data_IF_764740908411
#
_entry.id   IF_764740908411
#
_cell.length_a   1.000
_cell.length_b   1.000
_cell.length_c   1.000
_cell.angle_alpha   90.00
_cell.angle_beta   90.00
_cell.angle_gamma   90.00
#
_symmetry.space_group_name_H-M   'P 1'
#
loop_
_entity.id
_entity.type
_entity.pdbx_description
1 polymer ?
#
# COMPACT_ATOMS: atom_id res chain seq x y z
N UNK A 1 86.37 -60.20 19.30
CA UNK A 1 86.82 -59.83 20.58
C UNK A 1 87.43 -58.41 20.22
N UNK A 2 86.79 -57.62 19.90
CA UNK A 2 87.50 -56.14 19.49
C UNK A 2 86.32 -54.65 19.09
N UNK A 3 84.96 -55.12 19.76
CA UNK A 3 83.80 -54.15 19.55
C UNK A 3 83.90 -53.28 20.81
N UNK A 4 84.29 -53.55 21.66
CA UNK A 4 84.57 -52.69 23.21
C UNK A 4 85.45 -51.25 23.02
N UNK A 5 86.29 -51.58 22.54
CA UNK A 5 87.34 -50.39 22.06
C UNK A 5 86.89 -48.82 21.12
N UNK A 6 86.22 -49.33 20.53
CA UNK A 6 85.48 -48.76 19.42
C UNK A 6 85.05 -46.96 20.43
N UNK A 7 83.80 -47.84 21.12
CA UNK A 7 83.09 -47.21 21.71
C UNK A 7 83.65 -45.99 22.90
N UNK A 8 84.52 -46.36 22.96
CA UNK A 8 84.86 -45.53 24.48
C UNK A 8 86.17 -44.39 23.54
N UNK A 9 86.36 -44.36 22.61
CA UNK A 9 87.07 -43.28 21.73
C UNK A 9 85.99 -42.02 21.30
N UNK A 10 85.01 -42.56 20.82
CA UNK A 10 83.99 -41.53 20.17
C UNK A 10 83.20 -40.89 21.42
N UNK A 11 83.18 -40.85 22.42
CA UNK A 11 82.76 -40.18 23.79
C UNK A 11 83.74 -39.14 23.87
N UNK A 12 85.16 -39.39 24.00
CA UNK A 12 86.55 -38.20 24.30
C UNK A 12 86.37 -37.21 23.29
N UNK A 13 85.80 -37.18 21.68
CA UNK A 13 86.17 -36.62 20.99
C UNK A 13 85.14 -35.49 20.79
N UNK A 14 83.81 -36.00 21.28
CA UNK A 14 82.16 -35.25 21.84
C UNK A 14 82.70 -34.10 22.82
N UNK A 15 83.82 -34.51 23.83
CA UNK A 15 83.71 -33.47 24.97
C UNK A 15 84.83 -32.32 24.81
N UNK A 16 85.58 -32.24 23.39
CA UNK A 16 86.56 -31.18 22.89
C UNK A 16 86.37 -30.50 21.98
N UNK A 17 84.95 -30.61 21.71
CA UNK A 17 84.75 -29.27 21.09
C UNK A 17 83.67 -28.58 21.99
N UNK A 18 83.96 -28.39 23.49
CA UNK A 18 82.70 -27.46 24.26
C UNK A 18 83.63 -26.35 25.01
N UNK A 19 85.00 -26.39 24.66
CA UNK A 19 86.55 -25.91 25.59
C UNK A 19 87.19 -25.01 24.55
N UNK A 20 86.70 -24.54 23.52
CA UNK A 20 87.27 -23.37 22.29
C UNK A 20 86.48 -22.14 22.15
N UNK A 21 85.84 -22.02 23.43
CA UNK A 21 85.96 -20.24 22.88
C UNK A 21 85.78 -19.60 24.23
N UNK A 22 86.68 -19.59 24.58
CA UNK A 22 87.80 -18.37 25.77
C UNK A 22 88.36 -17.82 25.17
N UNK A 23 88.22 -16.56 24.66
CA UNK A 23 89.31 -15.07 24.52
C UNK A 23 88.80 -14.18 23.40
N UNK A 24 88.80 -12.97 24.00
CA UNK A 24 88.64 -11.76 24.05
C UNK A 24 87.42 -10.72 22.81
N UNK A 25 86.84 -10.51 23.81
CA UNK A 25 86.10 -8.89 23.39
C UNK A 25 86.45 -8.29 25.10
N UNK A 26 87.61 -7.55 24.94
CA UNK A 26 88.10 -6.30 25.81
C UNK A 26 87.27 -5.02 25.51
N UNK A 27 86.89 -4.69 26.39
CA UNK A 27 85.90 -3.60 26.32
C UNK A 27 85.43 -2.65 27.17
N UNK A 28 85.72 -1.83 28.44
CA UNK A 28 85.65 -0.79 29.73
C UNK A 28 84.35 -1.42 30.39
N UNK A 29 84.70 -1.71 31.01
CA UNK A 29 84.95 -0.71 32.86
C UNK A 29 83.69 0.22 32.78
N UNK A 30 82.90 0.17 33.72
CA UNK A 30 82.17 0.86 34.87
C UNK A 30 82.07 0.25 35.70
N UNK A 31 82.48 1.38 37.42
CA UNK A 31 82.52 0.18 38.83
C UNK A 31 80.83 0.42 39.11
N UNK A 32 80.33 -1.02 39.36
CA UNK A 32 79.46 -1.08 40.48
C UNK A 32 79.76 -1.02 41.63
N UNK A 33 79.08 0.19 42.58
CA UNK A 33 79.70 0.38 44.00
C UNK A 33 78.59 -0.56 44.16
N UNK A 34 79.07 -1.68 45.13
CA UNK A 34 78.38 -2.70 45.53
C UNK A 34 77.88 -1.97 47.10
N UNK A 35 76.75 -1.55 47.09
CA UNK A 35 75.90 -1.26 48.78
C UNK A 35 74.73 -2.39 48.84
N UNK A 36 74.91 -3.18 49.37
CA UNK A 36 73.91 -3.60 50.67
C UNK A 36 72.84 -2.84 51.01
N UNK A 37 71.60 -3.43 50.32
CA UNK A 37 70.86 -2.89 50.25
C UNK A 37 69.59 -3.99 50.26
N UNK A 38 69.34 -4.88 50.82
CA UNK A 38 68.36 -5.95 50.87
C UNK A 38 67.05 -5.55 51.21
N UNK A 39 66.39 -4.93 49.93
CA UNK A 39 64.99 -4.88 49.53
C UNK A 39 64.68 -5.68 48.39
N UNK A 40 63.52 -6.93 49.12
CA UNK A 40 63.10 -7.65 48.39
C UNK A 40 62.29 -6.97 46.76
N UNK A 41 63.05 -7.41 46.13
CA UNK A 41 62.69 -7.08 44.79
C UNK A 41 60.99 -7.97 44.20
N UNK A 42 60.34 -6.59 44.14
CA UNK A 42 58.88 -6.95 43.91
C UNK A 42 58.89 -7.83 42.51
N UNK A 43 59.39 -8.97 42.45
CA UNK A 43 58.63 -10.16 41.46
C UNK A 43 57.74 -9.87 40.46
N UNK A 44 57.64 -8.96 39.74
CA UNK A 44 56.81 -9.36 38.66
C UNK A 44 56.56 -9.34 37.99
N UNK A 45 55.93 -10.51 37.55
CA UNK A 45 55.59 -11.75 36.29
C UNK A 45 54.50 -11.26 35.59
N UNK A 46 54.48 -10.93 34.25
CA UNK A 46 53.05 -10.90 33.50
C UNK A 46 52.89 -11.88 32.33
N UNK A 47 52.09 -12.81 32.12
CA UNK A 47 51.60 -13.79 30.65
C UNK A 47 50.43 -13.44 30.55
N UNK A 48 50.30 -13.75 29.14
CA UNK A 48 49.23 -13.24 28.33
C UNK A 48 48.94 -14.46 27.28
N UNK A 49 47.53 -15.23 27.35
CA UNK A 49 46.75 -16.55 26.61
C UNK A 49 45.75 -16.15 25.86
N UNK A 50 45.43 -16.77 25.06
CA UNK A 50 44.38 -16.53 24.43
C UNK A 50 43.65 -18.56 24.13
N UNK A 51 42.22 -18.11 24.36
CA UNK A 51 41.92 -19.72 24.50
C UNK A 51 41.48 -20.57 22.71
N UNK A 52 41.87 -19.97 21.95
CA UNK A 52 41.88 -20.31 20.43
C UNK A 52 43.42 -19.43 19.74
N UNK A 53 43.79 -20.32 19.39
CA UNK A 53 44.94 -20.40 18.69
C UNK A 53 44.86 -19.84 17.00
N UNK A 54 44.00 -20.65 16.40
CA UNK A 54 42.75 -20.50 15.27
C UNK A 54 42.04 -20.09 15.17
N UNK A 55 41.05 -19.20 14.29
CA UNK A 55 39.54 -18.41 14.54
C UNK A 55 39.32 -18.38 13.15
N UNK A 56 37.87 -18.31 12.82
CA UNK A 56 36.97 -17.46 11.53
C UNK A 56 36.77 -15.75 12.04
N UNK A 57 37.11 -15.51 10.22
CA UNK A 57 37.21 -14.49 10.77
C UNK A 57 35.31 -13.69 11.33
N UNK A 58 35.76 -12.59 12.27
CA UNK A 58 34.61 -12.08 12.88
C UNK A 58 34.47 -12.97 14.26
N UNK A 59 35.14 -14.53 14.33
CA UNK A 59 35.23 -14.68 15.93
C UNK A 59 35.82 -14.03 16.96
N UNK A 60 34.82 -14.53 18.18
CA UNK A 60 35.63 -13.82 19.43
C UNK A 60 36.34 -14.80 20.15
N UNK A 61 37.68 -14.16 20.28
CA UNK A 61 38.32 -14.44 20.67
C UNK A 61 38.80 -14.25 22.09
N UNK A 62 38.64 -15.14 23.25
CA UNK A 62 39.22 -14.59 24.79
C UNK A 62 40.33 -14.95 25.67
N UNK A 63 41.34 -13.27 25.29
CA UNK A 63 42.54 -13.18 25.62
C UNK A 63 42.79 -12.69 27.21
N UNK A 64 43.23 -13.36 27.93
CA UNK A 64 43.38 -13.49 29.45
C UNK A 64 45.16 -12.93 29.89
N UNK A 65 44.78 -12.14 30.46
CA UNK A 65 46.68 -11.53 30.90
C UNK A 65 46.41 -11.85 32.48
N UNK A 66 47.89 -12.40 32.86
CA UNK A 66 48.27 -13.47 34.35
C UNK A 66 49.12 -12.25 34.69
N UNK A 67 49.00 -11.45 35.62
CA UNK A 67 50.01 -10.90 36.58
C UNK A 67 50.24 -11.75 37.84
N UNK A 68 51.18 -11.95 37.95
CA UNK A 68 51.70 -12.46 39.19
C UNK A 68 52.73 -12.02 39.56
N UNK A 69 52.81 -10.96 41.11
CA UNK A 69 53.47 -10.71 41.76
C UNK A 69 53.74 -11.05 43.39
N UNK A 70 54.73 -10.49 44.24
CA UNK A 70 55.16 -10.64 45.66
C UNK A 70 55.21 -9.04 45.96
N UNK A 71 55.12 -9.39 47.74
CA UNK A 71 54.67 -7.84 48.27
C UNK A 71 53.71 -7.08 47.47
N UNK A 72 53.84 -5.96 48.34
CA UNK A 72 52.88 -4.80 48.04
C UNK A 72 52.86 -4.16 46.82
N UNK A 73 52.27 -4.11 45.66
CA UNK A 73 52.39 -3.60 44.22
C UNK A 73 50.85 -3.56 43.74
N UNK A 74 50.19 -2.11 43.48
CA UNK A 74 49.77 -1.74 42.78
C UNK A 74 48.99 -2.03 41.42
N UNK A 75 48.47 -2.28 40.44
CA UNK A 75 48.56 -2.56 39.24
C UNK A 75 47.71 -2.14 38.32
N UNK A 76 47.95 -1.58 37.32
CA UNK A 76 47.02 -0.37 36.88
C UNK A 76 47.14 -1.15 35.22
N UNK A 77 45.75 -1.63 34.93
CA UNK A 77 45.35 -2.06 33.35
C UNK A 77 44.92 -1.04 32.99
N UNK A 78 45.35 -0.51 31.63
CA UNK A 78 45.14 0.10 30.71
C UNK A 78 43.72 -0.13 30.26
N UNK A 79 42.34 0.89 29.54
CA UNK A 79 41.35 0.74 28.84
C UNK A 79 41.66 0.69 27.79
N UNK A 80 42.14 -0.35 27.07
CA UNK A 80 42.23 -0.70 25.88
C UNK A 80 40.71 -0.66 24.66
N UNK A 81 40.79 0.10 23.46
CA UNK A 81 39.78 -0.30 22.63
C UNK A 81 39.74 -1.17 21.50
N UNK A 82 41.28 -0.96 21.15
CA UNK A 82 42.13 -1.80 20.09
C UNK A 82 43.73 -2.25 20.52
N UNK A 83 43.92 -3.59 20.51
CA UNK A 83 44.84 -4.15 20.35
C UNK A 83 45.40 -4.38 19.16
N UNK A 84 46.28 -4.33 18.59
CA UNK A 84 46.56 -4.47 17.32
C UNK A 84 45.87 -4.35 15.95
N UNK A 85 45.34 -5.35 15.24
CA UNK A 85 44.57 -5.53 14.31
C UNK A 85 43.51 -6.19 14.97
N UNK A 86 43.51 -6.46 16.21
CA UNK A 86 42.17 -6.99 16.97
C UNK A 86 41.28 -5.89 17.73
N UNK A 87 40.02 -5.79 17.57
CA UNK A 87 38.67 -4.49 18.42
C UNK A 87 38.35 -5.19 19.60
N UNK A 88 38.77 -5.27 20.82
CA UNK A 88 38.62 -5.30 22.22
C UNK A 88 36.51 -5.01 22.24
N UNK A 89 35.98 -6.41 22.31
CA UNK A 89 34.22 -6.47 22.25
C UNK A 89 33.79 -6.10 23.64
N UNK A 90 34.58 -6.41 24.70
CA UNK A 90 34.06 -6.57 26.22
C UNK A 90 35.57 -6.86 26.86
N UNK A 91 35.39 -6.12 28.26
CA UNK A 91 36.55 -6.30 29.01
C UNK A 91 36.13 -6.81 30.34
N UNK A 92 36.92 -7.42 31.12
CA UNK A 92 36.13 -8.09 32.90
C UNK A 92 37.58 -8.59 33.16
N UNK A 93 37.33 -9.12 34.81
CA UNK A 93 38.64 -9.43 35.77
C UNK A 93 38.24 -9.57 36.77
N UNK A 94 38.97 -9.81 37.58
CA UNK A 94 38.91 -10.10 39.14
C UNK A 94 39.67 -8.61 39.82
N UNK A 95 38.55 -7.81 40.07
CA UNK A 95 38.85 -6.56 41.18
C UNK A 95 40.15 -7.18 42.28
N UNK A 96 39.68 -8.51 43.13
CA UNK A 96 40.38 -8.70 43.91
C UNK A 96 41.41 -9.71 43.63
N UNK A 97 43.10 -9.69 44.09
CA UNK A 97 44.12 -10.83 43.98
C UNK A 97 44.17 -11.48 44.26
N UNK A 98 43.95 -12.93 43.78
CA UNK A 98 43.87 -14.31 44.41
C UNK A 98 45.33 -14.19 44.77
N UNK A 99 45.18 -15.55 46.38
CA UNK A 99 46.60 -15.58 46.57
C UNK A 99 46.96 -16.87 46.53
N UNK A 100 48.51 -17.17 45.83
CA UNK A 100 49.05 -18.44 45.05
C UNK A 100 49.84 -18.61 46.32
N UNK A 101 50.49 -20.15 46.62
CA UNK A 101 51.47 -20.64 46.95
C UNK A 101 52.08 -19.89 46.94
N UNK A 102 53.33 -20.52 47.80
CA UNK A 102 54.68 -19.21 48.11
C UNK A 102 54.41 -17.67 47.81
N UNK A 103 53.43 -17.01 48.55
CA UNK A 103 53.56 -15.44 48.72
C UNK A 103 53.15 -14.62 47.69
N UNK A 104 53.11 -15.61 46.64
CA UNK A 104 52.97 -14.87 45.45
C UNK A 104 50.95 -14.24 45.18
N UNK A 105 50.20 -12.77 44.50
CA UNK A 105 49.26 -12.81 44.26
C UNK A 105 49.34 -12.78 42.91
N UNK A 106 47.78 -13.67 42.27
CA UNK A 106 48.02 -13.55 40.69
C UNK A 106 46.59 -12.55 40.55
N UNK A 107 46.75 -11.27 39.78
CA UNK A 107 45.29 -10.79 39.02
C UNK A 107 45.37 -11.00 37.67
N UNK A 108 43.95 -11.26 37.27
CA UNK A 108 43.41 -11.80 35.74
C UNK A 108 42.61 -10.89 35.60
N UNK A 109 42.42 -10.55 34.26
CA UNK A 109 42.09 -9.77 33.17
C UNK A 109 41.58 -10.36 31.73
N UNK A 110 40.78 -10.18 31.68
CA UNK A 110 40.48 -10.47 29.80
C UNK A 110 39.86 -9.67 29.24
N UNK A 111 40.11 -9.81 27.82
CA UNK A 111 39.35 -8.98 26.84
C UNK A 111 38.99 -10.43 25.60
N UNK A 112 37.72 -9.68 25.40
CA UNK A 112 37.09 -10.37 24.13
C UNK A 112 37.71 -9.94 22.83
N UNK A 113 37.99 -10.24 22.14
CA UNK A 113 38.49 -10.16 21.14
C UNK A 113 37.95 -10.26 19.73
N UNK A 114 38.16 -9.48 18.78
CA UNK A 114 37.66 -9.77 17.31
C UNK A 114 38.37 -9.36 15.93
N UNK A 115 38.89 -9.86 15.08
CA UNK A 115 38.76 -8.65 13.90
C UNK A 115 38.58 -9.60 12.63
N UNK A 116 38.63 -8.55 11.89
CA UNK A 116 38.05 -8.73 10.14
C UNK A 116 39.37 -8.86 9.03
N UNK A 117 40.25 -9.04 10.19
CA UNK A 117 41.86 -9.54 8.93
C UNK A 117 42.19 -11.01 8.78
N UNK A 118 42.32 -11.18 8.01
CA UNK A 118 42.30 -12.71 7.65
C UNK A 118 43.64 -12.97 7.19
N UNK A 119 44.22 -13.97 8.08
CA UNK A 119 45.78 -14.67 7.73
C UNK A 119 46.76 -14.70 9.31
N UNK A 120 48.12 -14.75 9.49
CA UNK A 120 48.17 -14.75 10.83
C UNK A 120 48.29 -13.65 11.27
N UNK A 121 47.83 -13.11 12.27
CA UNK A 121 47.66 -11.96 13.06
C UNK A 121 48.62 -11.93 14.63
N UNK A 122 49.03 -11.05 14.46
CA UNK A 122 50.00 -11.16 16.09
C UNK A 122 48.76 -9.96 17.24
N UNK A 123 48.93 -10.47 18.14
CA UNK A 123 48.64 -9.62 19.28
C UNK A 123 50.18 -9.10 19.87
N UNK A 124 50.35 -8.12 19.52
CA UNK A 124 51.55 -7.10 20.38
C UNK A 124 51.80 -7.44 21.69
N UNK A 125 52.83 -7.24 22.41
CA UNK A 125 53.30 -7.04 24.01
C UNK A 125 52.43 -6.05 24.86
N UNK A 126 51.61 -6.41 25.65
CA UNK A 126 51.13 -5.14 25.96
C UNK A 126 52.36 -4.87 27.56
N UNK A 127 51.87 -3.20 27.34
CA UNK A 127 52.91 -2.78 29.03
C UNK A 127 51.91 -2.27 29.62
N UNK A 128 52.11 -3.23 31.28
CA UNK A 128 51.49 -3.13 32.54
C UNK A 128 52.28 -2.42 32.79
N UNK A 129 51.45 -1.03 33.58
CA UNK A 129 51.78 -0.24 34.42
C UNK A 129 51.99 -0.98 36.40
N UNK A 130 52.87 -0.48 36.60
CA UNK A 130 52.57 -1.29 38.21
C UNK A 130 53.21 -0.24 38.82
N UNK A 131 52.99 0.44 40.91
CA UNK A 131 53.66 0.70 41.39
C UNK A 131 54.39 -0.27 42.78
N UNK A 132 55.42 0.27 42.85
CA UNK A 132 56.03 -0.84 43.50
C UNK A 132 57.03 0.18 44.77
N UNK A 133 57.19 -0.10 45.69
CA UNK A 133 58.17 0.66 47.00
C UNK A 133 58.89 1.03 46.18
N UNK A 134 59.52 1.26 44.68
CA UNK A 134 60.69 2.13 44.04
C UNK A 134 60.11 3.26 43.46
N UNK A 135 58.96 3.23 43.21
CA UNK A 135 58.20 4.14 42.18
C UNK A 135 57.45 3.39 40.92
N UNK A 136 56.71 3.96 39.87
CA UNK A 136 56.67 3.32 38.83
C UNK A 136 57.09 2.73 37.82
N UNK A 137 56.85 1.40 37.62
CA UNK A 137 57.81 0.41 36.93
C UNK A 137 56.35 -0.41 35.79
N UNK A 138 57.14 -1.00 34.61
CA UNK A 138 56.25 -1.36 33.30
C UNK A 138 56.90 -2.86 33.44
N UNK A 139 55.96 -3.66 33.39
CA UNK A 139 56.11 -5.11 32.66
C UNK A 139 55.20 -5.69 31.17
N UNK A 140 56.04 -6.03 30.16
CA UNK A 140 55.84 -6.59 29.07
C UNK A 140 55.16 -8.11 28.72
N UNK A 141 53.81 -8.18 28.15
CA UNK A 141 53.41 -9.39 28.11
C UNK A 141 54.03 -10.19 27.09
N UNK A 142 53.83 -11.49 26.78
CA UNK A 142 54.25 -11.79 25.48
C UNK A 142 53.12 -11.85 23.98
N UNK A 143 54.04 -11.69 23.22
CA UNK A 143 53.37 -11.78 21.75
C UNK A 143 52.30 -13.24 21.61
N UNK A 144 51.60 -13.38 20.94
CA UNK A 144 50.37 -13.86 20.38
C UNK A 144 50.23 -14.25 19.17
N UNK A 145 50.65 -14.98 18.63
CA UNK A 145 50.15 -15.44 17.06
C UNK A 145 48.85 -15.97 16.82
N UNK A 146 47.65 -15.58 16.40
CA UNK A 146 46.69 -16.32 15.76
C UNK A 146 46.47 -16.17 14.88
N UNK A 147 45.96 -17.38 13.80
CA UNK A 147 45.87 -17.78 12.32
C UNK A 147 44.30 -17.57 11.84
N UNK A 148 43.83 -16.72 11.92
CA UNK A 148 42.42 -16.18 10.96
C UNK A 148 41.99 -16.57 9.48
N UNK A 149 41.51 -17.73 9.71
CA UNK A 149 40.76 -18.56 8.46
C UNK A 149 39.33 -17.49 7.71
N UNK A 150 40.20 -17.40 6.27
CA UNK A 150 38.40 -16.95 5.82
C UNK A 150 37.42 -18.08 5.99
N UNK A 151 36.31 -18.09 5.90
CA UNK A 151 35.46 -18.91 5.72
C UNK A 151 34.71 -19.30 3.67
N UNK A 152 36.03 -19.91 3.71
CA UNK A 152 35.90 -20.17 2.53
C UNK A 152 35.18 -21.79 2.53
N UNK A 153 34.72 -22.00 1.26
CA UNK A 153 34.17 -23.44 1.56
C UNK A 153 35.44 -23.87 1.31
N UNK A 154 35.69 -25.45 1.41
CA UNK A 154 36.91 -26.68 0.83
C UNK A 154 36.48 -27.08 -0.39
N UNK A 155 37.14 -26.57 -1.29
CA UNK A 155 37.66 -26.74 -2.49
C UNK A 155 37.33 -25.62 -3.39
N UNK A 156 37.35 -24.29 -3.00
CA UNK A 156 37.30 -22.90 -3.79
C UNK A 156 38.48 -22.55 -3.98
N UNK A 157 39.53 -22.36 -5.32
CA UNK A 157 40.22 -21.95 -5.25
C UNK A 157 40.23 -20.23 -6.17
N UNK A 158 41.24 -20.03 -6.02
CA UNK A 158 41.10 -18.71 -6.14
C UNK A 158 40.70 -18.66 -8.31
N UNK A 159 40.23 -19.35 -8.84
CA UNK A 159 40.30 -19.44 -10.45
C UNK A 159 38.61 -19.87 -10.38
N UNK A 160 37.65 -19.94 -9.03
CA UNK A 160 36.43 -20.34 -9.45
C UNK A 160 35.58 -18.47 -8.59
N UNK A 161 36.14 -17.66 -9.24
CA UNK A 161 35.82 -16.53 -9.21
C UNK A 161 34.38 -16.43 -9.86
N UNK A 162 33.40 -17.06 -9.34
CA UNK A 162 32.53 -16.78 -10.23
C UNK A 162 31.88 -15.40 -11.13
N UNK A 163 31.87 -15.32 -12.49
CA UNK A 163 31.24 -14.05 -13.20
C UNK A 163 29.83 -13.33 -12.17
N UNK A 164 30.30 -12.44 -12.60
CA UNK A 164 28.89 -11.14 -12.20
C UNK A 164 27.70 -12.20 -12.95
N UNK A 165 26.90 -12.83 -12.13
CA UNK A 165 25.48 -13.56 -12.59
C UNK A 165 24.72 -12.27 -13.19
N UNK A 166 24.61 -12.05 -14.46
CA UNK A 166 23.71 -11.02 -15.05
C UNK A 166 21.86 -11.01 -14.03
N UNK A 167 21.34 -9.76 -13.65
CA UNK A 167 20.31 -10.10 -13.01
C UNK A 167 19.21 -10.74 -13.81
N UNK A 168 18.84 -11.67 -13.47
CA UNK A 168 17.26 -12.80 -14.10
C UNK A 168 16.55 -11.62 -14.47
N UNK A 169 16.31 -11.79 -16.03
CA UNK A 169 15.19 -11.51 -16.53
C UNK A 169 14.37 -11.89 -16.12
N UNK A 170 12.99 -10.44 -15.10
CA UNK A 170 11.66 -11.15 -15.17
C UNK A 170 11.22 -11.43 -15.78
N UNK A 171 10.18 -12.40 -15.67
CA UNK A 171 9.67 -12.77 -17.55
C UNK A 171 8.36 -11.97 -17.35
N UNK A 172 8.37 -10.43 -18.04
CA UNK A 172 7.53 -9.45 -18.01
C UNK A 172 5.90 -10.15 -18.50
N UNK A 173 5.71 -11.16 -17.70
CA UNK A 173 3.96 -11.43 -18.58
C UNK A 173 2.90 -10.35 -18.29
N UNK A 174 2.84 -9.83 -18.81
CA UNK A 174 1.90 -8.75 -18.61
C UNK A 174 0.50 -8.78 -19.31
N UNK A 175 0.49 -10.27 -20.13
CA UNK A 175 -1.05 -10.60 -20.99
C UNK A 175 -2.07 -10.50 -19.77
N UNK A 176 -1.97 -10.43 -18.14
CA UNK A 176 -2.81 -10.96 -17.99
C UNK A 176 -3.55 -8.97 -17.61
N UNK A 177 -2.30 -8.48 -16.93
CA UNK A 177 -2.77 -7.22 -16.85
C UNK A 177 -3.46 -6.71 -18.21
N UNK A 178 -2.80 -6.09 -19.39
CA UNK A 178 -3.67 -6.33 -20.69
C UNK A 178 -5.21 -6.94 -20.57
N UNK A 179 -5.19 -8.06 -20.67
CA UNK A 179 -6.77 -8.48 -20.49
C UNK A 179 -7.66 -7.33 -19.33
N UNK A 180 -7.04 -7.35 -18.47
CA UNK A 180 -7.57 -6.23 -17.56
C UNK A 180 -7.86 -5.14 -18.28
N UNK A 181 -6.61 -4.32 -18.43
CA UNK A 181 -7.02 -3.33 -19.35
C UNK A 181 -7.58 -3.19 -19.99
N UNK A 182 -7.54 -4.24 -21.23
CA UNK A 182 -9.06 -4.63 -22.43
C UNK A 182 -10.77 -4.68 -21.43
N UNK A 183 -10.44 -5.01 -20.88
CA UNK A 183 -12.04 -5.78 -20.35
C UNK A 183 -12.27 -4.30 -19.66
N UNK A 184 -11.65 -3.41 -18.85
CA UNK A 184 -11.82 -2.56 -18.41
C UNK A 184 -12.77 -0.98 -19.59
N UNK A 185 -11.75 -1.11 -20.75
CA UNK A 185 -11.81 -0.49 -22.01
C UNK A 185 -13.12 -0.60 -22.40
N UNK A 186 -13.48 -1.75 -22.81
CA UNK A 186 -14.50 -2.25 -23.22
C UNK A 186 -15.30 -1.71 -22.78
N UNK A 187 -15.69 -2.18 -21.20
CA UNK A 187 -16.77 -2.13 -20.28
C UNK A 187 -17.04 -0.50 -20.20
N UNK A 188 -16.29 0.31 -20.28
CA UNK A 188 -16.30 2.03 -20.30
C UNK A 188 -16.95 2.11 -21.26
N UNK A 189 -16.26 1.42 -22.88
CA UNK A 189 -17.26 2.15 -24.37
C UNK A 189 -18.53 1.74 -24.39
N UNK A 190 -18.58 0.60 -23.66
CA UNK A 190 -20.35 0.08 -23.88
C UNK A 190 -21.02 0.74 -22.69
N UNK A 191 -20.31 1.21 -21.40
CA UNK A 191 -21.31 1.86 -20.92
C UNK A 191 -21.45 3.51 -21.66
N UNK A 192 -20.40 4.27 -22.02
CA UNK A 192 -20.75 5.80 -22.91
C UNK A 192 -21.64 5.18 -24.33
N UNK A 193 -21.87 4.48 -24.93
CA UNK A 193 -22.97 4.06 -25.56
C UNK A 193 -23.92 3.98 -25.52
N UNK A 194 -24.37 3.15 -24.13
CA UNK A 194 -25.32 3.02 -23.28
C UNK A 194 -25.96 4.59 -23.82
N UNK A 195 -25.20 5.43 -22.51
CA UNK A 195 -25.20 6.78 -21.52
C UNK A 195 -25.46 7.65 -23.22
N UNK A 196 -24.77 7.16 -24.62
CA UNK A 196 -24.96 8.16 -25.52
C UNK A 196 -26.61 8.08 -26.26
N UNK A 197 -26.91 6.72 -26.41
CA UNK A 197 -27.72 6.15 -26.90
C UNK A 197 -29.27 6.58 -25.78
N UNK A 198 -29.25 6.79 -24.60
CA UNK A 198 -30.63 7.19 -23.96
C UNK A 198 -30.56 8.82 -23.95
N UNK A 199 -29.18 9.52 -24.27
CA UNK A 199 -29.08 10.93 -23.94
C UNK A 199 -29.75 11.35 -25.70
N UNK A 200 -29.48 10.71 -26.60
CA UNK A 200 -30.36 10.65 -28.26
C UNK A 200 -31.70 10.47 -27.72
N UNK A 201 -31.90 9.20 -27.77
CA UNK A 201 -33.39 8.89 -27.28
C UNK A 201 -33.85 10.25 -26.58
N UNK A 202 -33.69 10.64 -25.06
CA UNK A 202 -33.89 11.98 -24.26
C UNK A 202 -34.27 13.12 -25.31
N UNK A 203 -33.32 13.43 -25.98
CA UNK A 203 -33.12 14.79 -26.75
C UNK A 203 -33.85 14.53 -28.19
N UNK A 204 -34.47 13.19 -28.46
CA UNK A 204 -35.05 13.15 -29.74
C UNK A 204 -36.82 12.94 -29.31
N UNK A 205 -37.00 12.68 -27.95
CA UNK A 205 -38.21 12.74 -28.01
C UNK A 205 -38.60 13.99 -27.06
N UNK A 206 -37.65 14.96 -26.40
CA UNK A 206 -37.65 16.48 -26.42
C UNK A 206 -37.76 17.19 -28.22
N UNK A 207 -37.33 16.94 -28.70
CA UNK A 207 -37.17 17.86 -29.97
C UNK A 207 -38.35 17.02 -30.66
N UNK A 208 -39.04 15.47 -30.64
CA UNK A 208 -40.20 15.25 -31.44
C UNK A 208 -41.49 16.24 -30.62
N UNK A 209 -41.18 16.22 -29.58
CA UNK A 209 -42.08 17.84 -28.43
C UNK A 209 -41.93 19.23 -29.01
N UNK A 210 -41.11 19.58 -29.79
CA UNK A 210 -41.07 20.32 -30.22
C UNK A 210 -41.23 20.45 -31.38
N UNK A 211 -41.18 19.36 -32.55
CA UNK A 211 -41.25 19.28 -33.86
C UNK A 211 -42.82 19.04 -34.46
N UNK A 212 -43.79 18.85 -33.09
CA UNK A 212 -45.17 19.21 -33.32
C UNK A 212 -45.37 20.42 -33.53
N UNK A 213 -45.93 20.94 -35.08
CA UNK A 213 -46.51 21.97 -35.53
C UNK A 213 -47.71 22.18 -33.95
N UNK A 214 -47.88 23.54 -33.71
CA UNK A 214 -48.01 23.22 -32.02
C UNK A 214 -49.90 23.71 -32.39
N UNK A 215 -50.57 22.49 -32.47
CA UNK A 215 -51.65 22.32 -32.83
C UNK A 215 -52.46 22.41 -31.60
N UNK A 216 -53.07 23.79 -31.50
CA UNK A 216 -53.65 24.11 -30.18
C UNK A 216 -54.81 22.63 -29.81
N UNK A 217 -55.20 22.64 -28.55
CA UNK A 217 -56.12 21.79 -27.91
C UNK A 217 -57.51 21.71 -29.03
N UNK A 218 -58.03 23.00 -29.17
CA UNK A 218 -59.24 23.42 -29.78
C UNK A 218 -58.81 23.00 -31.65
N UNK A 219 -57.83 23.16 -32.21
CA UNK A 219 -57.86 22.46 -33.79
C UNK A 219 -58.04 21.43 -33.59
N UNK A 220 -57.16 20.38 -32.50
CA UNK A 220 -57.26 18.87 -32.51
C UNK A 220 -59.03 18.74 -32.57
N UNK A 221 -59.50 19.09 -31.48
CA UNK A 221 -60.98 18.83 -31.43
C UNK A 221 -61.90 19.10 -32.45
N UNK A 222 -61.40 19.95 -33.21
CA UNK A 222 -62.19 20.92 -34.50
C UNK A 222 -61.86 19.66 -35.55
N UNK A 223 -60.84 19.15 -35.58
CA UNK A 223 -60.41 17.70 -36.99
C UNK A 223 -61.13 16.61 -36.48
N UNK A 224 -61.16 16.41 -35.62
CA UNK A 224 -62.25 15.25 -34.54
C UNK A 224 -63.48 15.20 -34.70
N UNK A 225 -63.89 16.55 -34.63
CA UNK A 225 -65.33 16.52 -35.03
C UNK A 225 -66.11 17.05 -35.84
N UNK A 226 -65.15 17.09 -37.33
CA UNK A 226 -65.28 17.24 -38.79
C UNK A 226 -65.24 15.94 -39.48
N UNK A 227 -63.91 14.78 -38.64
CA UNK A 227 -64.06 13.65 -38.87
C UNK A 227 -65.31 13.11 -38.49
N UNK A 228 -65.74 12.93 -37.45
CA UNK A 228 -67.06 12.67 -37.10
C UNK A 228 -68.17 12.38 -37.70
N UNK A 229 -68.16 13.89 -37.92
CA UNK A 229 -69.42 14.26 -39.34
C UNK A 229 -69.40 13.62 -40.35
N UNK A 230 -67.95 13.89 -41.06
CA UNK A 230 -67.96 12.39 -42.36
C UNK A 230 -68.13 11.51 -42.67
N UNK A 231 -67.98 10.68 -41.22
CA UNK A 231 -68.52 9.20 -40.72
C UNK A 231 -69.75 8.95 -40.97
N UNK A 232 -70.83 9.89 -40.96
CA UNK A 232 -72.07 9.71 -40.75
C UNK A 232 -72.80 8.71 -40.11
N UNK A 233 -72.38 8.14 -39.09
CA UNK A 233 -72.21 7.30 -37.71
C UNK A 233 -73.84 7.04 -37.72
N UNK A 234 -74.79 8.21 -37.65
CA UNK A 234 -75.84 8.36 -37.40
C UNK A 234 -76.79 7.99 -38.60
N UNK A 235 -76.66 7.88 -39.73
CA UNK A 235 -76.99 7.34 -41.04
C UNK A 235 -76.95 5.95 -41.12
N UNK A 236 -75.82 5.23 -40.34
CA UNK A 236 -75.92 3.93 -40.67
C UNK A 236 -76.09 3.14 -39.54
N UNK A 237 -77.33 4.08 -38.35
CA UNK A 237 -77.83 3.27 -37.28
C UNK A 237 -77.11 3.49 -36.45
N UNK A 238 -75.57 3.25 -36.05
CA UNK A 238 -74.99 3.75 -35.04
C UNK A 238 -74.57 4.92 -34.26
N UNK A 239 -75.62 5.09 -33.51
CA UNK A 239 -75.66 6.17 -32.77
C UNK A 239 -74.78 5.74 -31.28
N UNK A 240 -74.98 4.84 -30.94
CA UNK A 240 -74.03 4.10 -29.76
C UNK A 240 -72.84 4.58 -29.77
N UNK A 241 -71.93 4.19 -31.03
CA UNK A 241 -70.82 4.82 -31.82
C UNK A 241 -70.46 6.35 -31.99
N UNK A 242 -71.33 6.76 -32.51
CA UNK A 242 -71.29 8.08 -32.18
C UNK A 242 -71.14 9.04 -30.73
N UNK A 243 -72.10 8.25 -30.26
CA UNK A 243 -71.96 9.35 -28.83
C UNK A 243 -70.77 8.90 -28.07
N UNK A 244 -70.03 7.64 -27.94
CA UNK A 244 -68.76 7.05 -27.68
C UNK A 244 -67.69 7.96 -28.18
N UNK A 245 -67.57 8.15 -29.34
CA UNK A 245 -66.54 9.21 -30.21
C UNK A 245 -66.69 10.60 -29.81
N UNK A 246 -67.64 11.14 -29.74
CA UNK A 246 -68.11 12.71 -29.40
C UNK A 246 -67.78 12.66 -28.00
N UNK A 247 -68.03 12.28 -26.49
CA UNK A 247 -67.63 12.04 -25.41
C UNK A 247 -66.19 11.95 -25.30
N UNK A 248 -65.44 11.40 -26.06
CA UNK A 248 -64.13 10.88 -26.03
C UNK A 248 -63.73 12.11 -26.93
N UNK A 249 -63.87 12.64 -28.13
CA UNK A 249 -63.27 14.28 -28.08
C UNK A 249 -63.61 15.28 -27.53
N UNK A 250 -64.60 15.35 -26.39
CA UNK A 250 -64.67 16.31 -25.40
C UNK A 250 -63.85 16.40 -24.38
N UNK A 251 -63.72 15.06 -23.87
CA UNK A 251 -62.73 14.16 -22.73
C UNK A 251 -61.60 14.68 -22.90
N UNK A 252 -60.92 14.14 -23.90
CA UNK A 252 -59.67 14.97 -24.72
C UNK A 252 -59.28 16.29 -24.78
N UNK A 253 -60.41 16.87 -25.48
CA UNK A 253 -60.49 18.25 -25.33
C UNK A 253 -60.19 18.84 -24.28
N UNK A 254 -60.59 18.68 -22.97
CA UNK A 254 -60.69 19.13 -21.83
C UNK A 254 -59.36 18.86 -20.84
N UNK A 255 -58.65 17.27 -21.28
CA UNK A 255 -57.57 17.41 -20.61
C UNK A 255 -56.26 18.10 -21.07
N UNK A 256 -56.13 18.34 -22.72
CA UNK A 256 -55.01 18.93 -23.51
C UNK A 256 -55.47 20.10 -23.00
N UNK A 257 -56.89 21.06 -22.78
CA UNK A 257 -56.93 22.16 -22.45
C UNK A 257 -56.27 22.81 -21.17
N UNK A 258 -57.30 22.05 -20.44
CA UNK A 258 -57.07 22.31 -18.63
C UNK A 258 -56.51 21.26 -17.69
N UNK A 259 -55.67 20.06 -18.46
CA UNK A 259 -54.92 19.45 -17.43
C UNK A 259 -55.61 18.25 -16.36
N UNK A 260 -56.95 18.07 -16.97
CA UNK A 260 -57.74 17.39 -15.98
C UNK A 260 -57.81 16.05 -16.87
N UNK A 261 -57.68 15.17 -15.88
CA UNK A 261 -57.73 13.84 -16.87
C UNK A 261 -58.99 12.96 -16.92
N UNK A 262 -59.48 13.51 -18.00
CA UNK A 262 -60.83 13.06 -17.72
C UNK A 262 -61.35 11.58 -18.91
N UNK A 263 -60.27 11.44 -19.79
CA UNK A 263 -60.46 10.26 -20.29
C UNK A 263 -60.03 8.57 -19.38
N UNK A 264 -59.32 9.23 -18.49
CA UNK A 264 -58.96 8.35 -17.61
C UNK A 264 -58.92 7.96 -16.67
N UNK A 265 -60.32 8.56 -16.31
CA UNK A 265 -61.04 8.86 -14.59
C UNK A 265 -63.32 8.51 -15.48
N UNK A 266 -63.73 7.05 -14.65
CA UNK A 266 -65.21 7.18 -15.16
C UNK A 266 -65.74 8.83 -14.58
N UNK A 267 -67.37 8.66 -15.36
CA UNK A 267 -67.60 9.95 -15.56
C UNK A 267 -68.18 10.50 -14.15
N UNK A 268 -68.40 9.78 -12.73
CA UNK A 268 -68.54 9.84 -11.71
C UNK A 268 -67.33 10.66 -10.91
N UNK A 269 -66.16 10.39 -11.42
CA UNK A 269 -65.44 10.27 -10.76
C UNK A 269 -64.00 12.12 -11.55
N UNK A 270 -64.61 12.12 -12.62
CA UNK A 270 -64.46 13.36 -13.57
C UNK A 270 -65.37 14.73 -12.89
N UNK A 271 -66.63 14.07 -12.92
CA UNK A 271 -67.46 15.28 -12.70
C UNK A 271 -67.39 16.04 -10.87
N UNK A 272 -66.78 14.97 -9.60
CA UNK A 272 -66.40 15.03 -8.94
C UNK A 272 -65.25 16.33 -8.76
N UNK A 273 -64.09 16.03 -9.85
CA UNK A 273 -63.03 16.58 -9.74
C UNK A 273 -62.95 18.06 -10.01
N UNK A 274 -64.26 18.06 -11.14
CA UNK A 274 -64.55 19.51 -12.33
C UNK A 274 -65.23 20.09 -10.68
N UNK A 275 -66.40 19.63 -10.17
CA UNK A 275 -66.68 20.27 -9.23
C UNK A 275 -66.24 21.29 -8.23
N UNK A 276 -64.61 20.62 -8.26
CA UNK A 276 -63.88 21.30 -7.04
C UNK A 276 -62.85 22.41 -7.63
N UNK A 277 -62.32 21.88 -9.27
CA UNK A 277 -61.48 23.05 -10.12
C UNK A 277 -62.11 24.52 -10.55
N UNK A 278 -60.91 25.42 -10.30
CA UNK A 278 -60.82 26.55 -10.59
C UNK A 278 -60.54 27.04 -12.25
N UNK A 279 -60.55 25.76 -12.85
CA UNK A 279 -59.78 25.85 -14.46
C UNK A 279 -61.33 25.97 -15.61
N UNK A 280 -62.38 26.00 -15.12
CA UNK A 280 -63.27 25.84 -16.32
C UNK A 280 -64.37 26.79 -14.91
N UNK A 281 -65.55 27.99 -15.77
CA UNK A 281 -66.35 28.20 -15.25
C UNK A 281 -67.74 27.36 -15.23
N UNK A 282 -68.07 27.95 -14.56
CA UNK A 282 -69.38 27.13 -13.40
C UNK A 282 -70.22 27.04 -14.25
N UNK A 283 -70.85 27.62 -15.39
CA UNK A 283 -71.64 27.77 -16.61
C UNK A 283 -70.83 26.89 -17.27
N UNK A 284 -70.15 26.42 -17.61
CA UNK A 284 -69.51 25.19 -18.73
C UNK A 284 -69.26 23.85 -18.07
N UNK A 285 -68.85 24.19 -16.81
CA UNK A 285 -69.06 22.91 -15.61
C UNK A 285 -70.70 21.70 -15.77
N UNK A 286 -71.70 22.81 -15.98
CA UNK A 286 -73.23 22.59 -16.04
C UNK A 286 -73.59 21.78 -17.73
N UNK A 287 -72.80 22.34 -18.01
CA UNK A 287 -72.55 22.14 -19.62
C UNK A 287 -71.98 20.80 -19.89
N UNK A 288 -70.38 20.33 -19.36
CA UNK A 288 -70.10 19.16 -19.46
C UNK A 288 -70.60 18.21 -18.63
N UNK A 289 -71.61 18.62 -17.70
CA UNK A 289 -72.37 17.85 -16.64
C UNK A 289 -73.65 17.20 -17.43
N UNK A 290 -74.30 17.79 -18.41
CA UNK A 290 -75.50 17.75 -18.97
C UNK A 290 -74.90 16.62 -20.30
N UNK A 291 -74.08 17.26 -20.48
CA UNK A 291 -73.15 16.37 -21.69
C UNK A 291 -73.23 15.29 -21.61
N UNK A 292 -72.27 14.75 -20.52
CA UNK A 292 -71.73 13.33 -19.91
C UNK A 292 -72.77 12.43 -19.69
N UNK A 293 -74.17 13.34 -18.56
CA UNK A 293 -74.90 12.16 -18.63
C UNK A 293 -75.67 12.12 -19.63
N UNK A 294 -75.85 12.65 -20.69
CA UNK A 294 -76.60 12.34 -21.84
C UNK A 294 -76.27 11.49 -22.71
N UNK A 295 -74.37 11.47 -22.48
CA UNK A 295 -73.86 10.41 -22.94
C UNK A 295 -73.51 9.12 -22.53
N UNK A 296 -74.22 8.82 -21.37
CA UNK A 296 -74.34 7.74 -20.40
C UNK A 296 -75.35 6.91 -20.39
N UNK A 297 -76.75 7.93 -20.67
CA UNK A 297 -77.60 7.69 -20.98
C UNK A 297 -78.20 6.64 -22.73
N UNK A 298 -77.48 7.38 -23.67
CA UNK A 298 -77.38 6.49 -24.92
C UNK A 298 -76.69 5.49 -24.89
N UNK A 299 -75.70 5.76 -24.31
CA UNK A 299 -74.74 4.37 -23.89
C UNK A 299 -74.91 3.22 -23.42
N UNK A 300 -75.65 3.18 -22.09
CA UNK A 300 -76.18 2.14 -21.01
C UNK A 300 -77.55 2.25 -20.86
N UNK A 301 -78.32 2.61 -21.08
CA UNK A 301 -79.95 3.03 -20.68
C UNK A 301 -80.23 2.76 -22.09
N UNK A 302 -80.04 2.67 -23.15
CA UNK A 302 -80.57 1.62 -24.34
C UNK A 302 -81.11 3.11 -25.16
N UNK A 303 -80.93 4.18 -24.59
CA UNK A 303 -82.01 5.59 -25.16
C UNK A 303 -81.58 5.70 -26.84
N UNK A 304 -82.58 5.90 -27.37
CA UNK A 304 -82.54 6.29 -28.91
C UNK A 304 -82.27 7.33 -29.44
N UNK A 305 -81.19 8.46 -29.21
CA UNK A 305 -81.64 9.78 -29.59
C UNK A 305 -81.95 10.54 -31.30
N UNK A 306 -83.34 11.40 -31.37
CA UNK A 306 -83.58 11.58 -32.72
C UNK A 306 -82.11 12.23 -33.30
N UNK A 307 -82.00 12.61 -34.63
CA UNK A 307 -81.31 13.72 -35.10
C UNK A 307 -81.12 14.69 -34.98
N UNK A 308 -81.78 15.41 -34.06
CA UNK A 308 -82.22 16.40 -34.13
C UNK A 308 -81.19 16.50 -32.88
N UNK A 309 -81.52 16.00 -31.39
CA UNK A 309 -80.82 15.79 -30.37
C UNK A 309 -79.15 15.28 -30.53
N UNK A 310 -79.15 14.74 -31.28
CA UNK A 310 -77.47 14.35 -32.15
C UNK A 310 -76.77 15.45 -32.33
N UNK A 311 -77.19 16.25 -33.16
CA UNK A 311 -76.77 17.62 -33.50
C UNK A 311 -77.02 18.56 -32.30
N UNK A 312 -77.89 18.47 -31.56
CA UNK A 312 -77.98 19.60 -30.56
C UNK A 312 -76.77 19.37 -29.58
N UNK A 313 -76.31 18.34 -29.28
CA UNK A 313 -74.80 17.14 -28.66
C UNK A 313 -73.45 17.89 -29.31
N UNK A 314 -73.60 17.65 -30.74
CA UNK A 314 -72.73 18.12 -31.70
C UNK A 314 -72.41 19.37 -31.31
N UNK A 315 -73.60 20.71 -31.54
CA UNK A 315 -73.43 21.97 -31.27
C UNK A 315 -73.05 22.25 -29.94
N UNK A 316 -73.50 21.74 -28.89
CA UNK A 316 -73.26 22.16 -27.39
C UNK A 316 -71.33 21.62 -27.29
N UNK A 317 -70.93 20.75 -28.11
CA UNK A 317 -69.37 20.27 -27.61
C UNK A 317 -68.55 21.66 -28.31
N UNK A 318 -69.25 21.88 -29.83
CA UNK A 318 -68.60 23.12 -30.88
C UNK A 318 -68.39 24.26 -30.04
N UNK A 319 -69.64 24.42 -29.45
CA UNK A 319 -70.07 25.72 -29.03
C UNK A 319 -68.77 25.67 -27.34
N UNK A 320 -68.67 24.71 -26.68
CA UNK A 320 -67.84 24.83 -25.50
C UNK A 320 -66.35 24.90 -26.04
N UNK A 321 -65.83 24.11 -27.46
CA UNK A 321 -64.48 24.34 -27.87
C UNK A 321 -64.32 25.97 -28.28
N UNK A 322 -65.54 26.22 -28.68
CA UNK A 322 -65.50 27.50 -29.57
C UNK A 322 -65.12 28.71 -28.06
N UNK A 323 -65.96 29.10 -26.85
CA UNK A 323 -66.43 29.33 -26.14
C UNK A 323 -64.55 29.10 -24.82
N UNK A 324 -64.11 28.30 -25.11
CA UNK A 324 -62.75 27.96 -24.21
C UNK A 324 -61.44 27.75 -24.55
N UNK A 325 -61.51 28.31 -25.95
CA UNK A 325 -60.31 27.88 -26.90
C UNK A 325 -59.10 29.04 -26.05
N UNK A 326 -57.97 28.29 -26.69
CA UNK A 326 -56.60 29.36 -26.26
C UNK A 326 -57.01 30.29 -27.19
N UNK A 327 -56.68 31.57 -27.33
CA UNK A 327 -56.05 32.44 -28.26
C UNK A 327 -54.77 32.84 -27.82
N UNK A 328 -53.75 32.20 -28.57
CA UNK A 328 -52.22 32.39 -28.47
C UNK A 328 -51.79 33.81 -28.95
N UNK A 329 -51.95 34.70 -28.04
CA UNK A 329 -51.32 36.05 -28.36
C UNK A 329 -49.50 35.98 -29.20
N UNK A 330 -49.10 36.43 -30.29
CA UNK A 330 -48.45 36.18 -31.19
C UNK A 330 -47.01 36.75 -30.37
N UNK A 331 -47.04 36.96 -29.60
CA UNK A 331 -45.57 37.56 -28.39
C UNK A 331 -44.38 36.61 -28.42
N UNK A 332 -44.56 35.13 -28.08
CA UNK A 332 -43.31 34.38 -27.95
C UNK A 332 -42.73 33.94 -28.80
N UNK A 333 -43.15 34.10 -30.28
CA UNK A 333 -42.32 33.53 -31.08
C UNK A 333 -40.81 34.35 -31.57
N UNK A 334 -40.62 35.60 -31.14
CA UNK A 334 -39.21 36.21 -31.40
C UNK A 334 -38.39 36.00 -30.30
N UNK A 335 -38.71 35.87 -29.20
CA UNK A 335 -37.84 35.61 -27.90
C UNK A 335 -36.83 34.40 -27.60
N UNK A 336 -36.25 32.98 -28.88
CA UNK A 336 -35.61 32.19 -29.14
C UNK A 336 -34.50 31.58 -30.26
N UNK A 337 -34.41 33.15 -31.14
CA UNK A 337 -33.17 32.83 -32.11
C UNK A 337 -31.99 33.11 -31.74
#
# INVERSE_FOLDING_TARGET
MTIRRFFLLFIVTLFLLSFGLSLKFSGNLLLAQETNNKKTLAKVTSFANVDKNEITIGDKIKYEILVRYRGDVDIQFSELEQIGVFTVKKTGGIKEPEREKDDYFVIKRYYVLTTYEIGRQTIPRLKIKYKDAHGENEVTTNEIIIDVKGVMKEGETASDIKDIVPPMGISTNFTRLIIWIATGLGIFLIGGTIYWLIGKRKKQKEEQKFEYIYRTPHEIAYEMLGNLLKEDLLAKGLAKEYYYRINDILRHYIENRFSLLAPERTTEEFLEEMAHTDRLEDNHKVLVQEFLEHCDMVKYAKYKPSRIEAKETYDLVKRLIDETRQIMEEKEVILKR
#
